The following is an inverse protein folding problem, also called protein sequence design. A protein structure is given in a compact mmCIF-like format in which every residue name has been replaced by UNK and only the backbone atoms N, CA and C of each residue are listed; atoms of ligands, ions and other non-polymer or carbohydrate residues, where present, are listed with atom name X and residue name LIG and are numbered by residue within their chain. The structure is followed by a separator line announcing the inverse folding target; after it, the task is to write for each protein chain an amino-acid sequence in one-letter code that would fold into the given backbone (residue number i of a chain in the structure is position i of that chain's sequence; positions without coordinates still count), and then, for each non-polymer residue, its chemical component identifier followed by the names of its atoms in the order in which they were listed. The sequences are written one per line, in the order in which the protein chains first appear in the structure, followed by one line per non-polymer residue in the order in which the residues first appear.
data_IF_335752275569
#
_entry.id   IF_335752275569
#
_cell.length_a   1.000
_cell.length_b   1.000
_cell.length_c   1.000
_cell.angle_alpha   90.00
_cell.angle_beta   90.00
_cell.angle_gamma   90.00
#
_symmetry.space_group_name_H-M   'P 1'
#
loop_
_entity.id
_entity.type
_entity.pdbx_description
1 polymer ?
#
# COMPACT_ATOMS: atom_id res chain seq x y z
N UNK A 1 30.65 -38.60 -4.14
CA UNK A 1 30.16 -37.98 -5.07
C UNK A 1 28.80 -37.39 -4.17
N UNK A 2 28.99 -36.33 -3.33
CA UNK A 2 28.30 -35.92 -2.26
C UNK A 2 27.09 -35.37 -3.05
N UNK A 3 25.77 -35.58 -2.88
CA UNK A 3 24.51 -35.13 -3.55
C UNK A 3 23.94 -34.55 -1.75
N UNK A 4 24.16 -33.44 -2.41
CA UNK A 4 23.65 -32.35 -1.83
C UNK A 4 22.55 -32.33 -1.59
N UNK A 5 21.65 -33.31 -0.92
CA UNK A 5 20.42 -33.00 -1.08
C UNK A 5 19.75 -32.14 -1.15
N UNK A 6 19.36 -30.85 -1.91
CA UNK A 6 19.21 -29.55 -2.33
C UNK A 6 17.70 -30.05 -1.73
N UNK A 7 17.79 -29.29 -0.60
CA UNK A 7 15.94 -29.12 0.22
C UNK A 7 14.91 -28.49 -0.27
N UNK A 8 14.39 -28.73 -1.72
CA UNK A 8 13.51 -28.26 -2.49
C UNK A 8 12.08 -27.54 -1.72
N UNK A 9 12.09 -28.57 -0.03
CA UNK A 9 10.91 -28.35 0.06
C UNK A 9 11.16 -26.93 0.97
N UNK A 10 12.13 -26.68 1.40
CA UNK A 10 12.41 -25.14 2.25
C UNK A 10 12.64 -24.52 1.11
N UNK A 11 12.90 -24.33 -0.24
CA UNK A 11 12.83 -23.16 -0.90
C UNK A 11 11.34 -22.99 -1.65
N UNK A 12 10.37 -23.81 -1.24
CA UNK A 12 9.10 -23.23 -1.78
C UNK A 12 8.35 -22.41 -0.66
N UNK A 13 9.15 -23.08 0.60
CA UNK A 13 8.32 -22.55 2.06
C UNK A 13 8.86 -20.94 2.31
N UNK A 14 9.89 -20.91 1.94
CA UNK A 14 10.45 -19.60 1.97
C UNK A 14 10.43 -18.52 0.67
N UNK A 15 9.96 -18.86 -0.42
CA UNK A 15 9.21 -18.35 -1.81
C UNK A 15 8.00 -18.18 -1.54
N UNK A 16 6.92 -18.96 -0.42
CA UNK A 16 5.73 -18.46 -0.38
C UNK A 16 5.44 -17.39 0.95
N UNK A 17 6.44 -17.39 1.71
CA UNK A 17 6.77 -16.79 2.89
C UNK A 17 7.01 -15.17 2.50
N UNK A 18 7.94 -14.83 1.27
CA UNK A 18 8.17 -13.40 1.02
C UNK A 18 6.95 -13.14 0.12
N UNK A 19 6.74 -13.94 -0.92
CA UNK A 19 5.75 -13.92 -1.67
C UNK A 19 4.35 -13.45 -0.38
N UNK A 20 3.68 -13.52 0.66
CA UNK A 20 2.25 -13.08 1.30
C UNK A 20 3.12 -12.23 1.65
N UNK A 21 4.53 -11.76 2.24
CA UNK A 21 4.76 -10.61 2.61
C UNK A 21 4.82 -9.70 2.06
N UNK A 22 5.41 -9.39 0.75
CA UNK A 22 5.03 -8.55 -0.52
C UNK A 22 3.79 -8.15 -0.49
N UNK A 23 2.82 -9.04 -0.68
CA UNK A 23 1.45 -9.20 -1.02
C UNK A 23 0.45 -8.32 0.21
N UNK A 24 1.29 -8.77 1.43
CA UNK A 24 0.38 -7.81 2.52
C UNK A 24 1.08 -6.08 2.64
N UNK A 25 2.55 -6.17 2.31
CA UNK A 25 2.57 -4.99 2.51
C UNK A 25 1.88 -4.25 1.13
N UNK A 26 1.93 -4.52 -0.02
CA UNK A 26 0.95 -4.19 -1.17
C UNK A 26 -0.05 -3.53 -0.79
N UNK A 27 -1.22 -4.94 -0.26
CA UNK A 27 -2.43 -4.44 0.50
C UNK A 27 -2.59 -3.78 1.31
N UNK A 28 -1.80 -3.55 2.51
CA UNK A 28 -2.25 -2.32 3.66
C UNK A 28 -1.61 -1.02 2.90
N UNK A 29 -0.43 -1.07 2.04
CA UNK A 29 -0.09 0.54 1.56
C UNK A 29 -1.55 0.87 -0.09
N UNK A 30 -1.66 -0.08 -0.51
CA UNK A 30 -3.24 0.40 -1.11
C UNK A 30 -4.30 0.50 -0.24
N UNK A 31 -4.62 -0.27 0.79
CA UNK A 31 -5.87 0.03 1.53
C UNK A 31 -5.78 1.54 2.28
N UNK A 32 -3.94 2.05 2.81
CA UNK A 32 -4.21 3.11 3.20
C UNK A 32 -3.95 4.47 2.17
N UNK A 33 -3.60 4.14 0.93
CA UNK A 33 -4.03 5.20 0.20
C UNK A 33 -5.57 5.42 -0.17
N UNK A 34 -6.22 4.29 -0.75
CA UNK A 34 -7.53 4.28 -0.50
C UNK A 34 -8.55 5.26 0.21
N UNK A 35 -8.30 5.11 1.72
CA UNK A 35 -8.70 5.89 2.67
C UNK A 35 -8.09 7.00 2.84
N UNK A 36 -7.08 7.83 1.85
CA UNK A 36 -6.87 8.84 2.22
C UNK A 36 -7.39 9.32 0.98
N UNK A 37 -7.45 8.89 0.01
CA UNK A 37 -8.27 9.65 -0.89
C UNK A 37 -9.79 9.67 -0.49
N UNK A 38 -10.77 9.12 0.02
CA UNK A 38 -11.88 8.67 0.89
C UNK A 38 -12.21 9.58 1.71
N UNK A 39 -11.00 10.31 2.66
CA UNK A 39 -10.99 11.25 3.71
C UNK A 39 -10.63 12.47 2.68
N UNK A 40 -9.80 12.76 1.48
CA UNK A 40 -9.93 13.78 0.87
C UNK A 40 -11.06 14.39 0.00
N UNK A 41 -12.15 13.56 -0.48
CA UNK A 41 -13.02 13.97 -1.06
C UNK A 41 -14.24 14.27 0.09
N UNK A 42 -14.12 13.58 1.43
CA UNK A 42 -15.23 14.49 2.30
C UNK A 42 -14.45 15.55 3.10
N UNK A 43 -13.39 15.38 2.71
CA UNK A 43 -13.05 17.32 3.62
C UNK A 43 -13.54 18.15 2.09
N UNK A 44 -13.32 17.73 0.87
CA UNK A 44 -13.72 18.45 -0.10
C UNK A 44 -14.63 18.91 -0.25
N UNK A 45 -15.86 18.13 -0.19
CA UNK A 45 -17.20 17.95 0.35
C UNK A 45 -17.67 18.82 1.74
N UNK A 46 -17.14 18.76 2.64
CA UNK A 46 -17.02 20.03 3.80
C UNK A 46 -16.74 21.12 3.35
N UNK A 47 -15.89 21.35 2.37
CA UNK A 47 -15.68 22.81 2.28
C UNK A 47 -13.81 23.34 2.61
N UNK A 48 -12.99 21.90 2.91
CA UNK A 48 -11.81 22.47 3.72
C UNK A 48 -10.67 22.93 2.30
N UNK A 49 -9.92 23.64 2.40
CA UNK A 49 -9.04 23.91 1.63
C UNK A 49 -7.70 22.85 1.49
N UNK A 50 -7.67 22.92 -0.21
CA UNK A 50 -7.06 21.80 -1.44
C UNK A 50 -5.69 21.68 0.00
N UNK A 51 -5.13 22.56 0.10
CA UNK A 51 -3.69 22.62 0.73
C UNK A 51 -3.60 22.09 2.31
N UNK A 52 -5.27 22.04 2.62
CA UNK A 52 -4.86 21.73 4.38
C UNK A 52 -5.64 19.87 4.35
N UNK A 53 -6.16 20.11 2.94
CA UNK A 53 -7.01 18.42 2.68
C UNK A 53 -5.27 17.71 2.57
N UNK A 54 -4.26 18.20 1.62
CA UNK A 54 -2.91 17.59 1.25
C UNK A 54 -2.14 17.42 2.35
N UNK A 55 -2.22 18.51 3.41
CA UNK A 55 -1.33 18.07 4.75
C UNK A 55 -2.03 17.08 5.61
N UNK A 56 -3.64 16.65 5.71
CA UNK A 56 -4.13 15.81 6.44
C UNK A 56 -4.09 14.28 6.13
N UNK A 57 -3.68 14.22 4.69
CA UNK A 57 -3.92 13.12 3.99
C UNK A 57 -2.86 12.37 3.15
N UNK A 58 -1.56 13.11 3.08
CA UNK A 58 -0.59 13.30 2.76
C UNK A 58 -0.63 13.09 0.95
N UNK A 59 -1.75 13.37 0.02
CA UNK A 59 -1.72 13.31 -0.59
C UNK A 59 -0.99 14.59 -1.53
N UNK A 60 -0.61 14.52 -3.18
CA UNK A 60 -0.39 15.89 -3.84
C UNK A 60 -1.88 16.37 -3.59
N UNK A 61 -1.67 17.86 -3.96
CA UNK A 61 -2.50 18.93 -4.61
C UNK A 61 -3.23 18.53 -5.77
N UNK A 62 -2.51 17.97 -6.89
CA UNK A 62 -3.58 17.36 -8.01
C UNK A 62 -4.53 16.05 -7.64
N UNK A 63 -3.57 15.43 -7.41
CA UNK A 63 -4.70 14.33 -6.81
C UNK A 63 -5.99 14.75 -6.30
N UNK A 64 -6.01 15.41 -5.51
CA UNK A 64 -6.97 16.33 -4.29
C UNK A 64 -7.79 17.48 -5.38
N UNK A 65 -7.20 17.55 -6.21
CA UNK A 65 -7.84 18.89 -7.65
C UNK A 65 -8.59 17.61 -8.20
N UNK A 66 -8.02 16.50 -8.52
CA UNK A 66 -8.46 15.93 -9.52
C UNK A 66 -9.66 14.90 -8.39
N UNK A 67 -10.07 14.69 -7.30
CA UNK A 67 -11.25 14.25 -6.73
C UNK A 67 -12.40 15.18 -6.91
#
# INVERSE_FOLDING_TARGET
MLLAEYDYETDIAVQRAEEREIAFAEGIEQGSYKKALETAAAFKRLGFDISKIAEGTGLSLKEIEAL
#
